data_IF_391897636287
#
_entry.id   IF_391897636287
#
_cell.length_a   1.000
_cell.length_b   1.000
_cell.length_c   1.000
_cell.angle_alpha   90.00
_cell.angle_beta   90.00
_cell.angle_gamma   90.00
#
_symmetry.space_group_name_H-M   'P 1'
#
loop_
_entity.id
_entity.type
_entity.pdbx_description
1 polymer ?
#
# COMPACT_ATOMS: atom_id res chain seq x y z
N UNK A 1 11.65 8.28 6.15
CA UNK A 1 11.15 8.72 4.48
C UNK A 1 11.06 6.91 4.28
N UNK A 2 10.24 6.70 3.02
CA UNK A 2 10.21 5.81 1.72
C UNK A 2 11.25 5.89 0.83
N UNK A 3 11.57 4.70 0.50
CA UNK A 3 12.28 4.49 -1.05
C UNK A 3 11.37 4.26 -1.90
N UNK A 4 11.24 4.82 -3.06
CA UNK A 4 10.08 3.87 -4.13
C UNK A 4 11.18 3.64 -5.27
N UNK A 5 10.50 2.25 -5.49
CA UNK A 5 11.81 1.19 -6.29
C UNK A 5 10.86 0.84 -7.76
N UNK A 6 11.53 1.06 -8.91
CA UNK A 6 10.43 0.73 -10.27
C UNK A 6 11.02 -0.19 -10.71
N UNK A 7 10.04 -1.23 -11.43
CA UNK A 7 10.27 -2.34 -12.14
C UNK A 7 10.11 -3.61 -11.21
N UNK A 8 9.00 -3.77 -10.24
CA UNK A 8 9.25 -4.72 -9.71
C UNK A 8 7.98 -5.64 -9.99
N UNK A 9 8.01 -6.31 -10.62
CA UNK A 9 6.78 -7.62 -11.14
C UNK A 9 5.45 -7.52 -9.83
N UNK A 10 4.37 -6.99 -10.69
CA UNK A 10 3.22 -7.00 -9.79
C UNK A 10 2.48 -8.25 -9.35
N UNK A 11 2.63 -8.49 -8.00
CA UNK A 11 1.64 -9.72 -7.63
C UNK A 11 0.42 -10.07 -8.01
N UNK A 12 -0.41 -11.55 -8.08
CA UNK A 12 -1.73 -11.87 -8.38
C UNK A 12 -2.34 -11.06 -7.84
N UNK A 13 -3.69 -10.44 -7.98
CA UNK A 13 -4.45 -10.60 -6.67
C UNK A 13 -5.22 -11.25 -5.85
N UNK A 14 -4.88 -10.70 -4.61
CA UNK A 14 -5.24 -11.53 -3.33
C UNK A 14 -6.67 -11.07 -2.76
N UNK A 15 -7.50 -11.93 -2.05
CA UNK A 15 -8.91 -10.93 -1.74
C UNK A 15 -8.34 -11.70 -0.14
N UNK A 16 -8.27 -10.22 0.67
CA UNK A 16 -8.68 -10.17 2.18
C UNK A 16 -9.04 -9.23 2.50
N UNK A 17 -10.01 -9.01 3.40
CA UNK A 17 -11.34 -8.20 3.98
C UNK A 17 -10.58 -8.13 5.74
N UNK A 18 -10.65 -7.23 5.95
CA UNK A 18 -10.30 -6.99 7.67
C UNK A 18 -10.18 -5.71 7.87
N UNK A 19 -11.46 -5.28 9.24
CA UNK A 19 -11.26 -4.00 10.01
C UNK A 19 -10.43 -2.85 10.22
N UNK A 20 -10.54 -1.77 9.98
CA UNK A 20 -9.83 -0.33 9.94
C UNK A 20 -9.18 -0.20 11.44
N UNK A 21 -8.10 -0.12 12.12
CA UNK A 21 -7.42 0.61 12.87
C UNK A 21 -7.31 2.38 12.88
N UNK A 22 -7.68 3.00 14.04
CA UNK A 22 -7.66 4.57 14.60
C UNK A 22 -6.33 5.19 14.08
N UNK A 23 -5.62 6.01 13.76
CA UNK A 23 -4.90 6.73 14.63
C UNK A 23 -4.05 7.14 14.71
N UNK A 24 -2.95 7.01 13.49
CA UNK A 24 -1.70 7.50 12.92
C UNK A 24 -1.72 7.75 11.06
N UNK A 25 -1.86 9.26 11.42
CA UNK A 25 -1.04 10.08 9.95
C UNK A 25 0.10 9.53 9.49
N UNK A 26 -0.32 8.04 8.55
CA UNK A 26 1.04 7.40 8.22
C UNK A 26 0.40 8.00 6.60
N UNK A 27 1.66 9.22 6.47
CA UNK A 27 1.58 9.63 4.88
C UNK A 27 2.48 8.31 3.79
N UNK A 28 1.34 8.42 3.59
CA UNK A 28 2.21 7.44 2.36
C UNK A 28 2.02 7.68 1.19
N UNK A 29 3.31 8.18 0.23
CA UNK A 29 3.71 8.55 -0.77
C UNK A 29 2.92 8.16 -2.89
N UNK A 30 1.34 7.97 -2.13
CA UNK A 30 0.32 7.76 -3.11
C UNK A 30 0.53 8.96 -4.10
N UNK A 31 0.54 10.29 -3.83
CA UNK A 31 0.54 10.92 -4.89
C UNK A 31 1.93 10.77 -6.21
N UNK A 32 2.88 10.38 -5.16
CA UNK A 32 4.41 10.38 -6.10
C UNK A 32 4.24 8.93 -6.89
N UNK A 33 3.66 7.94 -6.61
CA UNK A 33 3.57 6.72 -7.28
C UNK A 33 3.18 7.03 -8.79
N UNK A 34 3.76 6.69 -9.25
CA UNK A 34 3.37 6.17 -10.88
C UNK A 34 3.03 4.57 -11.20
N UNK A 35 1.99 4.36 -12.27
CA UNK A 35 1.78 2.98 -12.09
C UNK A 35 3.20 2.25 -12.44
N UNK A 36 3.34 0.93 -11.85
CA UNK A 36 4.50 0.07 -12.00
C UNK A 36 5.56 0.98 -10.73
N UNK A 37 5.13 1.95 -9.76
CA UNK A 37 5.79 1.93 -9.07
C UNK A 37 5.54 1.13 -7.69
N UNK A 38 6.84 0.88 -6.72
CA UNK A 38 6.06 0.75 -5.97
C UNK A 38 6.88 0.89 -4.49
N UNK A 39 6.81 0.81 -3.50
CA UNK A 39 7.18 1.19 -2.50
C UNK A 39 7.47 -0.21 -0.99
N UNK A 40 8.33 0.06 -0.31
CA UNK A 40 8.71 -0.62 1.04
C UNK A 40 8.42 0.11 1.94
N UNK A 41 7.02 -0.26 2.93
CA UNK A 41 6.36 -0.20 4.01
C UNK A 41 6.89 -1.08 5.28
N UNK A 42 8.20 -0.51 5.91
CA UNK A 42 8.68 -1.73 7.06
C UNK A 42 8.03 -1.73 7.98
N UNK A 43 7.97 -3.40 8.69
CA UNK A 43 6.98 -3.35 9.83
C UNK A 43 7.34 -4.68 10.08
N UNK A 44 7.26 -4.96 11.69
CA UNK A 44 7.12 -6.09 12.04
C UNK A 44 6.31 -7.10 12.01
N UNK A 45 6.34 -8.48 11.90
CA UNK A 45 5.51 -9.33 11.59
C UNK A 45 4.21 -9.69 12.35
N UNK A 46 4.13 -9.37 13.17
CA UNK A 46 3.18 -9.30 13.90
C UNK A 46 2.10 -7.71 13.43
N UNK A 47 2.68 -6.88 13.31
CA UNK A 47 1.80 -5.52 12.94
C UNK A 47 1.67 -5.89 11.07
N UNK A 48 1.88 -6.61 10.48
CA UNK A 48 1.66 -6.77 9.00
C UNK A 48 0.07 -6.76 8.37
N UNK A 49 -0.59 -7.75 9.15
CA UNK A 49 -2.10 -6.84 8.79
C UNK A 49 -2.72 -5.86 8.94
N UNK A 50 -2.24 -4.71 10.22
CA UNK A 50 -2.56 -4.04 10.75
C UNK A 50 -2.29 -2.91 9.26
N UNK A 51 -1.02 -3.06 9.21
CA UNK A 51 -0.43 -2.07 8.02
C UNK A 51 -0.93 -2.44 7.30
N UNK A 52 -1.56 -3.44 6.29
CA UNK A 52 -1.51 -3.67 5.24
C UNK A 52 -3.27 -3.26 4.92
N UNK A 53 -4.19 -3.08 5.99
CA UNK A 53 -4.99 -3.21 5.98
C UNK A 53 -5.27 -1.29 6.21
N UNK A 54 -4.36 -0.30 6.82
CA UNK A 54 -4.09 0.85 6.74
C UNK A 54 -3.91 1.43 5.74
N UNK A 55 -2.94 0.22 4.75
CA UNK A 55 -2.48 1.32 3.76
C UNK A 55 -4.05 1.06 2.60
N UNK A 56 -4.08 -0.36 2.40
CA UNK A 56 -5.85 -0.35 2.26
C UNK A 56 -6.62 1.08 1.89
N UNK A 57 -7.03 1.14 3.23
CA UNK A 57 -7.45 2.42 4.25
C UNK A 57 -7.29 3.52 3.32
N UNK A 58 -5.99 3.77 3.23
CA UNK A 58 -5.81 4.86 2.85
C UNK A 58 -5.62 5.74 1.12
N UNK A 59 -5.61 4.39 1.05
CA UNK A 59 -5.41 4.24 -1.14
C UNK A 59 -7.28 4.25 -1.33
N UNK A 60 -7.64 3.90 -0.48
CA UNK A 60 -9.73 3.86 -1.03
C UNK A 60 -9.70 5.57 -0.65
N UNK A 61 -9.32 5.88 0.52
CA UNK A 61 -9.48 7.10 1.24
C UNK A 61 -8.96 8.28 -0.59
N UNK A 62 -7.18 7.90 -0.58
CA UNK A 62 -7.05 8.93 -1.85
C UNK A 62 -7.62 8.51 -3.04
N UNK A 63 -8.21 7.57 -3.60
CA UNK A 63 -9.06 7.10 -4.26
C UNK A 63 -10.41 8.15 -4.40
N UNK A 64 -11.07 8.37 -3.33
CA UNK A 64 -12.36 8.76 -3.33
C UNK A 64 -11.70 10.23 -3.81
N UNK A 65 -11.10 10.90 -3.63
CA UNK A 65 -10.81 12.60 -3.80
C UNK A 65 -9.87 12.94 -5.08
N UNK A 66 -9.17 11.71 -5.55
CA UNK A 66 -8.10 11.86 -6.60
C UNK A 66 -8.86 11.02 -7.95
N UNK A 67 -10.14 10.38 -7.57
CA UNK A 67 -10.72 9.53 -8.86
C UNK A 67 -10.76 8.31 -8.50
N UNK A 68 -11.30 7.49 -9.19
CA UNK A 68 -11.21 6.15 -9.65
C UNK A 68 -10.00 5.43 -9.65
N UNK A 69 -9.13 6.00 -11.06
CA UNK A 69 -7.61 5.69 -11.44
C UNK A 69 -7.01 5.08 -10.58
N UNK A 70 -6.78 5.35 -9.33
CA UNK A 70 -5.85 5.07 -8.17
C UNK A 70 -6.00 3.64 -7.57
N UNK A 71 -5.34 2.58 -8.20
CA UNK A 71 -5.27 0.90 -7.28
C UNK A 71 -3.75 1.08 -7.03
N UNK A 72 -3.48 -0.10 -6.10
CA UNK A 72 -2.94 -0.73 -5.20
C UNK A 72 -3.18 -1.80 -5.07
N UNK A 73 -1.59 -2.79 -5.20
CA UNK A 73 -1.70 -4.27 -4.64
C UNK A 73 -0.30 -4.15 -3.92
N UNK A 74 -0.62 -4.94 -3.04
CA UNK A 74 0.23 -4.81 -1.33
C UNK A 74 0.65 -6.82 -1.40
N UNK A 75 2.00 -6.86 -1.28
CA UNK A 75 2.65 -8.36 -1.09
C UNK A 75 3.43 -8.12 0.82
N UNK A 76 3.50 -9.07 1.02
CA UNK A 76 4.58 -9.32 2.35
C UNK A 76 5.86 -9.49 2.21
N UNK A 77 6.88 -8.93 2.59
CA UNK A 77 8.32 -9.37 2.03
C UNK A 77 8.79 -8.95 3.57
N UNK A 78 9.80 -9.91 3.56
CA UNK A 78 10.59 -10.35 4.77
C UNK A 78 11.06 -8.75 5.56
N UNK A 79 10.81 -8.03 5.05
CA UNK A 79 11.13 -6.67 5.63
C UNK A 79 10.09 -5.56 6.44
N UNK A 80 9.00 -5.91 5.82
CA UNK A 80 7.65 -5.60 6.00
C UNK A 80 6.12 -5.64 5.00
N UNK A 81 5.79 -4.85 4.49
CA UNK A 81 4.61 -4.84 3.22
C UNK A 81 5.49 -3.85 1.91
N UNK A 82 5.35 -5.04 1.02
CA UNK A 82 5.46 -3.98 -0.59
C UNK A 82 4.42 -3.38 -1.21
N UNK A 83 4.11 -2.24 -1.76
CA UNK A 83 2.57 -1.81 -1.73
C UNK A 83 3.22 -1.10 -3.28
N UNK A 84 2.58 -1.77 -4.39
CA UNK A 84 2.55 -1.50 -5.77
C UNK A 84 1.44 -0.56 -5.85
N UNK A 85 1.83 0.66 -6.85
CA UNK A 85 0.58 1.08 -8.26
C UNK A 85 0.10 0.27 -8.54
N UNK A 86 -1.65 -0.01 -9.06
CA UNK A 86 -1.55 -1.12 -10.08
C UNK A 86 -2.28 -0.80 -11.44
N UNK A 87 -3.17 0.97 -10.74
CA UNK A 87 -3.48 1.78 -11.90
C UNK A 87 -3.85 3.13 -11.12
#
# INVERSE_FOLDING_TARGET
MFKIERGLPIPPKGTSRVKTMKGGKWTYPFRMMQVGDSFLLPCAIEDRTDRTMACHGAANAFKRYHGNGFKITTRVDPKGIRVWRIA
#
